data_IF_332194985866
#
_entry.id   IF_332194985866
#
_cell.length_a   1.000
_cell.length_b   1.000
_cell.length_c   1.000
_cell.angle_alpha   90.00
_cell.angle_beta   90.00
_cell.angle_gamma   90.00
#
_symmetry.space_group_name_H-M   'P 1'
#
loop_
_entity.id
_entity.type
_entity.pdbx_description
1 polymer ?
#
# COMPACT_ATOMS: atom_id res chain seq x y z
N UNK A 1 29.54 -15.55 20.22
CA UNK A 1 27.98 -16.07 19.65
C UNK A 1 28.22 -17.34 19.72
N UNK A 2 26.80 -17.63 20.28
CA UNK A 2 26.35 -19.49 19.36
C UNK A 2 26.95 -19.53 17.91
N UNK A 3 27.55 -20.64 17.26
CA UNK A 3 27.66 -20.95 15.74
C UNK A 3 26.31 -21.99 15.52
N UNK A 4 25.41 -21.73 14.21
CA UNK A 4 24.62 -21.95 13.71
C UNK A 4 24.56 -22.86 12.47
N UNK A 5 24.58 -23.43 12.61
CA UNK A 5 24.72 -24.58 11.12
C UNK A 5 23.07 -24.76 10.14
N UNK A 6 22.88 -24.35 9.00
CA UNK A 6 21.72 -24.34 8.22
C UNK A 6 22.03 -25.06 7.34
N UNK A 7 21.66 -26.40 6.94
CA UNK A 7 21.48 -26.95 5.09
C UNK A 7 20.43 -26.39 4.27
N UNK A 8 21.19 -26.21 3.33
CA UNK A 8 21.12 -25.32 1.86
C UNK A 8 20.45 -26.72 1.13
N UNK A 9 19.52 -26.74 0.76
CA UNK A 9 19.77 -27.43 -0.80
C UNK A 9 20.19 -27.12 -1.93
N UNK A 10 21.00 -28.25 -2.59
CA UNK A 10 22.06 -27.96 -3.72
C UNK A 10 21.69 -26.63 -5.16
N UNK A 11 19.67 -27.00 -4.96
CA UNK A 11 19.11 -25.91 -5.92
C UNK A 11 19.13 -24.47 -5.64
N UNK A 12 19.37 -24.02 -4.07
CA UNK A 12 19.58 -23.15 -3.44
C UNK A 12 20.93 -22.49 -3.52
N UNK A 13 21.98 -23.26 -3.28
CA UNK A 13 23.14 -22.85 -3.60
C UNK A 13 23.50 -21.09 -4.34
N UNK A 14 23.21 -21.32 -5.37
CA UNK A 14 23.05 -20.38 -6.39
C UNK A 14 22.49 -19.00 -5.84
N UNK A 15 21.86 -19.29 -4.97
CA UNK A 15 21.03 -17.85 -3.92
C UNK A 15 22.35 -17.54 -3.48
N UNK A 16 22.62 -18.17 -2.53
CA UNK A 16 23.50 -17.68 -1.51
C UNK A 16 25.20 -17.22 -2.06
N UNK A 17 25.31 -17.87 -2.75
CA UNK A 17 26.88 -17.28 -3.60
C UNK A 17 26.23 -16.11 -4.26
N UNK A 18 25.46 -15.91 -5.35
CA UNK A 18 24.74 -14.58 -5.56
C UNK A 18 24.74 -13.04 -4.41
N UNK A 19 24.07 -13.83 -3.26
CA UNK A 19 24.06 -12.69 -2.04
C UNK A 19 25.38 -12.79 -1.32
N UNK A 20 26.23 -13.44 -1.40
CA UNK A 20 27.19 -12.88 -0.80
C UNK A 20 28.36 -12.70 -2.01
N UNK A 21 28.16 -12.62 -3.06
CA UNK A 21 28.69 -11.63 -4.65
C UNK A 21 28.68 -9.82 -3.74
N UNK A 22 27.22 -9.70 -4.01
CA UNK A 22 26.32 -8.50 -3.38
C UNK A 22 27.24 -7.81 -2.33
N UNK A 23 27.14 -8.69 -1.29
CA UNK A 23 27.52 -7.97 0.24
C UNK A 23 28.81 -7.91 0.66
N UNK A 24 29.66 -8.56 -0.55
CA UNK A 24 31.49 -9.09 -0.32
C UNK A 24 31.61 -9.30 0.93
N UNK A 25 31.02 -10.80 1.35
CA UNK A 25 31.63 -11.73 2.23
C UNK A 25 30.98 -11.69 3.26
N UNK A 26 30.48 -11.05 3.52
CA UNK A 26 29.16 -12.00 5.18
C UNK A 26 28.20 -11.96 5.10
N UNK A 27 28.07 -13.32 4.70
CA UNK A 27 26.59 -14.09 4.37
C UNK A 27 25.71 -14.01 5.69
N UNK A 28 26.79 -14.34 6.51
CA UNK A 28 26.21 -14.33 7.81
C UNK A 28 25.13 -13.00 8.67
N UNK A 29 25.72 -12.07 8.27
CA UNK A 29 25.00 -10.92 8.57
C UNK A 29 23.81 -10.34 7.71
N UNK A 30 23.97 -11.03 6.25
CA UNK A 30 22.68 -11.04 5.53
C UNK A 30 21.66 -11.86 5.33
N UNK A 31 22.12 -12.81 6.04
CA UNK A 31 20.88 -13.88 6.45
C UNK A 31 19.94 -13.34 7.66
N UNK A 32 21.10 -13.14 8.76
CA UNK A 32 20.45 -12.70 9.84
C UNK A 32 19.26 -11.05 9.38
N UNK A 33 19.88 -10.37 8.67
CA UNK A 33 18.83 -9.05 7.94
C UNK A 33 18.08 -9.97 7.31
N UNK A 34 18.07 -10.75 6.44
CA UNK A 34 16.71 -11.36 5.74
C UNK A 34 15.94 -11.84 6.90
N UNK A 35 16.19 -12.75 7.44
CA UNK A 35 15.45 -13.48 9.17
C UNK A 35 14.81 -12.32 9.50
N UNK A 36 15.13 -11.35 9.76
CA UNK A 36 14.22 -9.70 10.80
C UNK A 36 13.59 -9.78 9.31
N UNK A 37 13.75 -8.63 8.29
CA UNK A 37 12.88 -8.72 7.37
C UNK A 37 11.70 -9.81 7.55
N UNK A 38 12.18 -11.06 7.30
CA UNK A 38 10.88 -11.76 7.22
C UNK A 38 9.93 -11.68 8.58
N UNK A 39 10.71 -11.78 9.45
CA UNK A 39 10.15 -12.00 10.76
C UNK A 39 9.20 -10.44 11.14
N UNK A 40 9.48 -9.39 10.31
CA UNK A 40 9.45 -8.10 10.85
C UNK A 40 7.74 -8.14 9.73
N UNK A 41 7.72 -8.82 8.57
CA UNK A 41 6.80 -8.78 7.59
C UNK A 41 5.76 -10.27 7.85
N UNK A 42 5.79 -10.91 9.00
CA UNK A 42 5.25 -12.05 9.44
C UNK A 42 4.33 -11.65 10.28
N UNK A 43 5.20 -11.26 11.17
CA UNK A 43 4.33 -10.37 12.62
C UNK A 43 3.30 -9.36 12.05
N UNK A 44 3.97 -8.59 11.29
CA UNK A 44 3.24 -7.87 10.78
C UNK A 44 1.68 -8.01 10.11
N UNK A 45 1.87 -9.23 9.27
CA UNK A 45 0.70 -9.49 8.49
C UNK A 45 0.02 -10.72 10.23
N UNK A 46 0.05 -11.32 10.98
CA UNK A 46 -0.60 -11.44 12.01
C UNK A 46 -1.02 -10.24 13.00
N UNK A 47 -0.34 -9.20 12.92
CA UNK A 47 -1.15 -8.20 13.32
C UNK A 47 -2.34 -7.51 12.58
N UNK A 48 -2.48 -7.64 11.22
CA UNK A 48 -3.51 -7.53 10.48
C UNK A 48 -2.74 -6.16 9.28
N UNK A 49 -1.58 -6.42 9.40
CA UNK A 49 -0.78 -5.05 8.57
C UNK A 49 -0.32 -5.94 7.25
N UNK A 50 -0.81 -4.87 6.24
CA UNK A 50 -0.38 -5.77 5.10
C UNK A 50 0.52 -4.91 3.78
N UNK A 51 1.68 -5.45 2.87
CA UNK A 51 2.33 -4.44 2.78
C UNK A 51 1.43 -3.79 1.50
N UNK A 52 1.60 -2.68 1.36
CA UNK A 52 0.89 -1.79 0.96
C UNK A 52 1.76 -1.18 -0.22
N UNK A 53 1.66 -0.90 -1.38
CA UNK A 53 2.46 -0.28 -2.72
C UNK A 53 1.53 0.60 -3.11
N UNK A 54 1.89 2.42 -2.83
CA UNK A 54 1.25 3.13 -3.68
C UNK A 54 2.11 3.50 -4.70
N UNK A 55 1.53 4.13 -6.23
CA UNK A 55 1.81 4.93 -7.22
C UNK A 55 1.68 6.21 -6.49
N UNK A 56 2.79 6.75 -6.91
CA UNK A 56 2.56 8.23 -6.53
C UNK A 56 3.71 9.42 -8.03
N UNK A 57 3.22 10.77 -7.79
CA UNK A 57 3.82 11.48 -8.65
C UNK A 57 2.50 10.83 -10.08
N UNK A 58 2.33 12.12 -11.00
CA UNK A 58 2.17 12.19 -12.52
C UNK A 58 1.90 10.62 -13.25
N UNK A 59 0.58 10.09 -13.19
CA UNK A 59 0.41 9.11 -13.96
C UNK A 59 1.21 7.63 -13.39
N UNK A 60 1.41 8.13 -12.16
CA UNK A 60 1.82 6.76 -11.06
C UNK A 60 3.39 6.05 -11.37
N UNK A 61 3.91 7.17 -11.77
CA UNK A 61 5.56 7.08 -12.71
C UNK A 61 6.58 6.42 -11.47
N UNK A 62 6.20 6.63 -10.25
CA UNK A 62 7.09 6.32 -8.87
C UNK A 62 6.02 5.31 -8.34
N UNK A 63 6.68 4.14 -7.10
CA UNK A 63 6.40 3.65 -6.06
C UNK A 63 6.27 3.92 -4.88
N UNK A 64 6.04 4.07 -3.50
CA UNK A 64 6.18 3.74 -2.52
C UNK A 64 5.53 2.15 -1.44
N UNK A 65 6.73 2.25 -1.00
CA UNK A 65 6.04 0.55 0.16
C UNK A 65 5.80 1.12 0.90
N UNK A 66 4.72 0.64 2.17
CA UNK A 66 5.17 0.50 3.37
C UNK A 66 4.12 -0.65 3.88
N UNK A 67 4.31 -1.19 5.27
CA UNK A 67 3.61 -1.92 5.86
C UNK A 67 2.24 -1.01 6.63
N UNK A 68 0.75 -1.12 6.18
CA UNK A 68 0.00 -0.56 6.73
C UNK A 68 -1.37 -1.66 6.99
N UNK A 69 -2.49 -0.83 7.46
CA UNK A 69 -4.03 -1.19 7.71
C UNK A 69 -4.76 0.13 6.90
N UNK A 70 -5.49 -0.42 5.92
CA UNK A 70 -6.33 0.52 5.25
C UNK A 70 -7.69 0.59 6.31
N UNK A 71 -7.51 1.77 6.99
CA UNK A 71 -8.66 2.43 7.73
C UNK A 71 -9.66 2.29 6.89
N UNK A 72 -10.11 3.21 5.84
CA UNK A 72 -11.08 3.92 4.94
C UNK A 72 -10.52 4.26 3.97
N UNK A 73 -11.80 4.12 2.62
CA UNK A 73 -11.25 5.13 1.80
C UNK A 73 -12.79 5.77 1.41
N UNK A 74 -12.49 6.75 0.54
CA UNK A 74 -13.44 7.47 -0.25
C UNK A 74 -13.24 7.56 -1.64
N UNK A 75 -14.13 7.78 -2.52
CA UNK A 75 -14.13 8.12 -4.16
C UNK A 75 -15.44 9.03 -4.09
N UNK A 76 -15.22 10.00 -5.00
CA UNK A 76 -15.44 11.26 -5.74
C UNK A 76 -15.96 11.17 -7.13
N UNK A 77 -16.35 11.49 -7.61
CA UNK A 77 -16.63 11.42 -9.25
C UNK A 77 -17.92 12.51 -9.72
N UNK A 78 -16.90 13.47 -10.60
CA UNK A 78 -17.97 14.77 -11.16
C UNK A 78 -17.68 14.64 -12.22
N UNK A 79 -18.12 15.83 -13.11
CA UNK A 79 -18.09 16.10 -14.53
C UNK A 79 -16.99 16.30 -14.77
N UNK A 80 -15.76 16.71 -14.11
CA UNK A 80 -14.70 17.24 -13.85
C UNK A 80 -13.19 16.40 -13.50
N UNK A 81 -13.73 15.60 -12.39
CA UNK A 81 -12.22 14.73 -12.07
C UNK A 81 -13.19 13.58 -11.38
N UNK A 82 -12.17 12.54 -11.28
CA UNK A 82 -12.28 11.09 -10.32
C UNK A 82 -11.37 11.76 -8.96
N UNK A 83 -11.78 11.26 -7.99
CA UNK A 83 -10.58 11.76 -6.54
C UNK A 83 -11.09 10.52 -5.96
N UNK A 84 -9.94 9.95 -5.51
CA UNK A 84 -9.76 8.41 -4.56
C UNK A 84 -9.01 8.81 -3.46
N UNK A 85 -9.40 9.10 -2.55
CA UNK A 85 -8.54 9.02 -1.07
C UNK A 85 -8.25 7.87 -0.45
N UNK A 86 -7.45 7.56 0.34
CA UNK A 86 -7.64 6.07 1.25
C UNK A 86 -6.38 6.42 2.17
N UNK A 87 -7.11 6.36 3.62
CA UNK A 87 -6.52 6.41 4.79
C UNK A 87 -5.87 5.13 4.75
N UNK A 88 -4.19 4.94 5.54
CA UNK A 88 -4.19 3.67 5.77
C UNK A 88 -3.41 3.99 7.42
N UNK A 89 -3.17 3.33 8.50
CA UNK A 89 -2.03 3.08 9.82
C UNK A 89 -1.08 2.52 9.69
N UNK A 90 0.09 3.56 9.29
CA UNK A 90 0.88 2.27 8.93
C UNK A 90 1.42 1.55 10.76
N UNK A 91 2.29 0.32 10.10
CA UNK A 91 3.12 -0.10 11.49
C UNK A 91 3.73 0.81 12.80
N UNK A 92 4.19 1.90 11.88
CA UNK A 92 5.00 3.03 13.02
C UNK A 92 3.82 3.92 13.80
N UNK A 93 2.63 3.44 13.94
CA UNK A 93 1.55 4.51 13.89
C UNK A 93 0.94 5.44 13.49
N UNK A 94 1.44 5.89 12.28
CA UNK A 94 1.33 7.26 11.31
C UNK A 94 0.11 7.04 10.52
N UNK A 95 -0.39 8.20 10.39
CA UNK A 95 -1.49 7.82 9.29
C UNK A 95 -0.82 8.12 8.15
N UNK A 96 -1.13 7.33 6.72
CA UNK A 96 -1.07 7.73 5.66
C UNK A 96 -1.75 8.07 4.80
N UNK A 97 -2.01 9.37 4.26
CA UNK A 97 -3.30 9.51 3.28
C UNK A 97 -2.61 9.39 2.07
N UNK A 98 -3.08 8.61 0.89
CA UNK A 98 -3.35 8.46 -0.30
C UNK A 98 -4.36 9.08 -1.11
N UNK A 99 -3.84 9.90 -1.72
CA UNK A 99 -4.53 11.13 -2.55
C UNK A 99 -4.40 10.53 -4.27
N UNK A 100 -5.37 9.58 -5.17
CA UNK A 100 -5.19 10.23 -6.41
C UNK A 100 -6.52 11.07 -6.99
N UNK A 101 -6.29 11.64 -8.10
CA UNK A 101 -7.02 12.84 -8.43
C UNK A 101 -6.82 12.84 -10.27
N UNK A 102 -7.85 12.37 -11.09
CA UNK A 102 -7.92 12.10 -12.52
C UNK A 102 -8.75 13.23 -13.06
N UNK A 103 -8.42 14.06 -13.90
CA UNK A 103 -9.17 15.43 -14.66
C UNK A 103 -9.61 14.42 -15.84
N UNK A 104 -10.69 14.62 -15.68
CA UNK A 104 -11.39 13.98 -17.36
C UNK A 104 -11.01 14.91 -18.66
N UNK A 105 -10.12 16.24 -18.42
CA UNK A 105 -10.02 16.89 -19.63
C UNK A 105 -7.95 16.24 -19.92
N UNK A 106 -7.71 15.77 -19.14
CA UNK A 106 -6.18 14.71 -19.09
C UNK A 106 -6.58 13.60 -19.34
N UNK A 107 -7.98 13.06 -20.03
CA UNK A 107 -8.07 11.75 -20.24
C UNK A 107 -7.64 11.10 -21.18
N UNK A 108 -6.48 10.27 -21.27
CA UNK A 108 -6.25 9.97 -22.92
C UNK A 108 -7.24 9.55 -23.66
N UNK A 109 -7.19 10.31 -24.68
CA UNK A 109 -8.27 9.93 -25.69
C UNK A 109 -8.52 9.03 -26.61
N UNK A 110 -6.96 8.37 -26.59
CA UNK A 110 -6.78 7.30 -27.80
C UNK A 110 -7.02 5.52 -27.40
N UNK A 111 -7.51 5.94 -25.91
CA UNK A 111 -8.26 4.79 -25.39
C UNK A 111 -9.63 4.69 -25.31
N UNK A 112 -10.23 5.79 -26.15
CA UNK A 112 -12.15 5.29 -26.21
C UNK A 112 -12.31 4.13 -26.59
N UNK A 113 -12.45 3.48 -25.95
CA UNK A 113 -12.95 2.15 -26.27
C UNK A 113 -14.95 2.63 -25.56
N UNK A 114 -15.51 2.19 -25.95
CA UNK A 114 -17.10 2.15 -25.45
C UNK A 114 -17.12 2.12 -24.22
N UNK A 115 -17.44 2.90 -23.18
CA UNK A 115 -17.54 3.35 -21.73
C UNK A 115 -18.62 2.63 -21.09
N UNK A 116 -19.32 1.82 -22.68
CA UNK A 116 -20.04 0.76 -22.00
C UNK A 116 -19.41 -0.66 -21.55
N UNK A 117 -18.20 -0.65 -22.41
CA UNK A 117 -17.42 -2.00 -22.01
C UNK A 117 -17.33 -2.02 -20.29
N UNK A 118 -18.04 -3.33 -19.58
CA UNK A 118 -17.44 -3.45 -18.51
C UNK A 118 -15.74 -3.24 -17.53
N UNK A 119 -15.18 -3.85 -18.55
CA UNK A 119 -13.57 -3.74 -18.46
C UNK A 119 -12.92 -2.19 -18.30
N UNK A 120 -13.16 -1.36 -19.13
CA UNK A 120 -13.32 0.19 -18.69
C UNK A 120 -14.00 1.01 -17.73
N UNK A 121 -15.46 0.18 -17.08
CA UNK A 121 -15.85 0.67 -15.99
C UNK A 121 -15.22 0.19 -14.92
N UNK A 122 -14.94 -1.19 -14.94
CA UNK A 122 -13.83 -1.67 -13.58
C UNK A 122 -12.57 -0.92 -13.53
N UNK A 123 -11.67 -0.36 -14.75
CA UNK A 123 -10.61 0.27 -14.84
C UNK A 123 -10.83 2.02 -14.24
N UNK A 124 -11.42 2.60 -14.36
CA UNK A 124 -12.56 3.79 -13.95
C UNK A 124 -12.43 3.63 -12.45
N UNK A 125 -13.34 2.44 -12.26
CA UNK A 125 -13.28 2.05 -10.58
C UNK A 125 -12.16 1.46 -9.97
N UNK A 126 -11.10 1.55 -10.45
CA UNK A 126 -9.52 1.26 -9.78
C UNK A 126 -9.66 -0.44 -9.81
N UNK A 127 -10.47 -1.39 -10.19
CA UNK A 127 -10.69 -2.99 -10.10
C UNK A 127 -9.60 -3.74 -10.84
N UNK A 128 -8.30 -3.81 -10.54
CA UNK A 128 -7.63 -4.82 -11.41
C UNK A 128 -6.10 -4.61 -11.56
N UNK A 129 -5.46 -4.52 -12.17
CA UNK A 129 -3.78 -4.43 -12.54
C UNK A 129 -3.85 -3.07 -13.17
N UNK A 130 -4.68 -2.61 -13.93
CA UNK A 130 -4.96 -1.35 -14.75
C UNK A 130 -5.82 0.10 -14.14
N UNK A 131 -5.55 -0.36 -12.94
CA UNK A 131 -6.45 0.74 -12.20
C UNK A 131 -5.89 2.48 -12.43
N UNK A 132 -6.62 3.02 -13.94
CA UNK A 132 -6.61 4.19 -13.86
C UNK A 132 -4.91 5.20 -13.80
N UNK A 133 -4.37 4.22 -15.48
CA UNK A 133 -2.73 4.95 -15.10
C UNK A 133 -2.62 6.70 -15.34
N UNK A 134 -3.35 6.95 -15.13
CA UNK A 134 -3.60 8.81 -15.65
C UNK A 134 -3.63 9.58 -14.57
N UNK A 135 -3.37 10.50 -14.41
CA UNK A 135 -3.73 11.47 -13.06
C UNK A 135 -2.37 11.76 -12.08
N UNK A 136 -2.98 12.60 -10.96
CA UNK A 136 -1.87 13.00 -10.06
C UNK A 136 -1.75 11.99 -8.80
N UNK A 137 -0.59 11.05 -8.38
CA UNK A 137 -0.96 10.55 -6.98
C UNK A 137 -0.15 11.02 -6.01
N UNK A 138 -0.50 11.72 -5.07
CA UNK A 138 0.07 12.19 -4.03
C UNK A 138 -0.32 10.79 -2.52
N UNK A 139 1.14 11.29 -1.85
CA UNK A 139 0.82 10.78 -0.08
C UNK A 139 1.40 11.65 0.51
N UNK A 140 0.83 11.81 2.03
CA UNK A 140 1.35 12.31 3.05
C UNK A 140 1.13 11.39 4.11
N UNK A 141 2.48 11.85 5.00
CA UNK A 141 2.44 11.19 6.31
C UNK A 141 2.10 11.80 7.57
N UNK A 142 0.74 11.47 8.18
CA UNK A 142 0.41 12.23 9.35
C UNK A 142 0.90 11.61 10.76
N UNK A 143 1.03 13.00 11.85
CA UNK A 143 1.15 12.07 13.08
C UNK A 143 -0.12 11.84 13.59
N UNK A 144 -1.50 12.70 13.96
CA UNK A 144 -2.14 12.19 14.79
C UNK A 144 -3.74 12.53 13.77
N UNK A 145 -4.23 11.41 14.23
CA UNK A 145 -6.03 11.17 13.73
C UNK A 145 -6.24 12.77 12.92
N UNK A 146 -6.57 13.48 14.01
CA UNK A 146 -7.04 15.44 14.01
C UNK A 146 -6.28 16.12 12.63
N UNK A 147 -5.13 15.96 12.86
CA UNK A 147 -4.32 16.13 10.95
C UNK A 147 -4.91 15.93 9.67
N UNK A 148 -5.69 15.12 10.00
CA UNK A 148 -6.76 14.27 8.98
C UNK A 148 -8.36 15.29 8.50
N UNK A 149 -8.47 15.33 9.79
CA UNK A 149 -9.85 16.46 9.73
C UNK A 149 -10.15 17.75 8.56
N UNK A 150 -9.35 18.15 8.04
CA UNK A 150 -9.18 19.18 6.42
C UNK A 150 -8.79 18.59 5.73
N UNK A 151 -8.36 17.63 5.40
CA UNK A 151 -7.74 17.08 4.40
C UNK A 151 -8.56 16.07 3.74
N UNK A 152 -9.49 15.47 4.37
CA UNK A 152 -10.69 14.16 3.70
C UNK A 152 -12.23 14.67 4.39
N UNK A 153 -13.12 14.13 3.27
CA UNK A 153 -14.35 14.29 3.63
C UNK A 153 -14.65 14.14 5.51
N UNK A 154 -15.57 14.80 5.89
CA UNK A 154 -16.37 14.52 6.85
C UNK A 154 -16.91 12.67 7.26
N UNK A 155 -17.38 11.86 6.33
CA UNK A 155 -17.50 10.85 6.22
C UNK A 155 -16.60 9.30 6.09
N UNK A 156 -15.34 10.11 5.65
CA UNK A 156 -14.50 9.68 6.06
C UNK A 156 -13.45 9.60 7.10
N UNK A 157 -13.63 10.68 7.62
CA UNK A 157 -12.97 10.81 8.71
C UNK A 157 -13.72 10.13 10.35
N UNK A 158 -15.16 10.50 10.09
CA UNK A 158 -15.83 9.68 11.42
C UNK A 158 -15.54 8.40 10.83
N UNK A 159 -15.75 7.05 9.75
CA UNK A 159 -15.21 6.28 9.06
C UNK A 159 -13.68 5.36 10.20
N UNK A 160 -12.63 6.78 9.66
CA UNK A 160 -11.84 6.06 10.27
C UNK A 160 -11.74 6.38 11.65
N UNK A 161 -12.12 7.58 12.47
CA UNK A 161 -12.37 7.93 13.48
C UNK A 161 -12.69 6.53 14.16
N UNK A 162 -14.07 5.34 13.82
CA UNK A 162 -14.67 4.66 14.05
C UNK A 162 -13.96 3.96 14.29
N UNK A 163 -13.49 3.06 13.46
CA UNK A 163 -12.49 2.12 13.37
C UNK A 163 -10.91 1.87 14.01
N UNK A 164 -10.51 3.62 14.51
CA UNK A 164 -9.36 4.00 15.41
C UNK A 164 -9.15 3.49 16.78
N UNK A 165 -10.55 3.62 16.97
CA UNK A 165 -11.78 3.62 18.17
C UNK A 165 -11.70 2.35 18.71
N UNK A 166 -12.41 1.72 17.54
CA UNK A 166 -12.86 -0.05 18.08
C UNK A 166 -11.99 -1.22 17.38
N UNK A 167 -11.81 -2.16 17.71
CA UNK A 167 -11.10 -3.02 16.63
C UNK A 167 -12.07 -3.51 15.37
N UNK A 168 -11.53 -3.96 14.48
CA UNK A 168 -12.67 -4.04 13.29
C UNK A 168 -12.96 -5.16 13.56
N UNK A 169 -12.59 -6.11 14.25
CA UNK A 169 -13.88 -7.67 14.35
C UNK A 169 -13.49 -7.22 16.00
N UNK A 170 -14.66 -7.09 16.41
CA UNK A 170 -14.74 -7.86 17.70
C UNK A 170 -15.87 -8.92 17.98
N UNK A 171 -14.63 -10.20 18.87
CA UNK A 171 -15.48 -11.48 18.88
C UNK A 171 -16.14 -11.33 20.21
N UNK A 172 -17.59 -11.40 19.90
CA UNK A 172 -18.96 -11.34 21.06
C UNK A 172 -19.10 -12.86 21.77
N UNK A 173 -18.45 -13.04 22.74
CA UNK A 173 -18.93 -14.10 23.75
C UNK A 173 -20.57 -14.60 23.33
N UNK A 174 -20.85 -14.72 22.51
CA UNK A 174 -22.23 -15.24 22.32
C UNK A 174 -22.33 -16.20 21.46
#
# INVERSE_FOLDING_TARGET
MPNKTIYVSDDDLPVFQRAQELVGGNLSSTVVSALRKLIESEEGRAAGFDEVVLRVGRDGVRQVRFQGVLLGEWRDMTDKRTLHQQVYRSRKGKFVLATHTAKWKDYPSDDLGDLKDWKNWRRLLGIGEQATDWGDYEYEILDDLKDLKDRIPDNLYRKVEEVTAHPRIEDLDI
#
